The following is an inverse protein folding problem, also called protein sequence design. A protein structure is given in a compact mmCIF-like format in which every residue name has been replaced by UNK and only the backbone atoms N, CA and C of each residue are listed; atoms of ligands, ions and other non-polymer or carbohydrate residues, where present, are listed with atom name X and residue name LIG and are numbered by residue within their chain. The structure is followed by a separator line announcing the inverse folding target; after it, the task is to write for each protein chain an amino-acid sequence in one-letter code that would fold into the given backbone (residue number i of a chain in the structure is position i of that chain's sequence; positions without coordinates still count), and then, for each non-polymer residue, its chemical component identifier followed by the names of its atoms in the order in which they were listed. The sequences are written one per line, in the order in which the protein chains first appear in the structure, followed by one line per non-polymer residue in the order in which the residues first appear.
data_IF_407080140170
#
_entry.id   IF_407080140170
#
_cell.length_a   1.000
_cell.length_b   1.000
_cell.length_c   1.000
_cell.angle_alpha   90.00
_cell.angle_beta   90.00
_cell.angle_gamma   90.00
#
_symmetry.space_group_name_H-M   'P 1'
#
loop_
_entity.id
_entity.type
_entity.pdbx_description
1 polymer ?
#
# COMPACT_ATOMS: atom_id res chain seq x y z
N UNK A 1 35.62 79.95 -17.92
CA UNK A 1 37.40 80.04 -18.75
C UNK A 1 37.02 78.30 -18.39
N UNK A 2 37.51 78.00 -19.70
CA UNK A 2 38.15 76.75 -19.35
C UNK A 2 39.60 76.83 -19.98
N UNK A 3 39.86 75.73 -19.52
CA UNK A 3 41.22 75.04 -20.31
C UNK A 3 40.87 73.13 -20.20
N UNK A 4 41.70 73.21 -21.53
CA UNK A 4 41.00 71.69 -21.96
C UNK A 4 42.76 70.85 -21.58
N UNK A 5 42.28 69.37 -21.31
CA UNK A 5 43.35 68.09 -22.29
C UNK A 5 44.36 67.58 -21.42
N UNK A 6 44.23 66.57 -20.91
CA UNK A 6 45.40 64.98 -21.90
C UNK A 6 45.50 64.47 -20.39
N UNK A 7 45.02 63.30 -20.88
CA UNK A 7 45.29 62.08 -21.88
C UNK A 7 46.51 60.44 -21.29
N UNK A 8 45.83 59.43 -21.05
CA UNK A 8 46.43 58.07 -20.99
C UNK A 8 46.45 57.57 -19.37
N UNK A 9 47.01 56.74 -19.06
CA UNK A 9 46.27 55.18 -19.46
C UNK A 9 46.33 54.42 -18.24
N UNK A 10 46.06 53.23 -18.76
CA UNK A 10 46.00 51.62 -18.14
C UNK A 10 45.77 51.95 -16.51
N UNK A 11 44.60 50.89 -15.79
CA UNK A 11 44.30 49.47 -16.47
C UNK A 11 44.59 49.02 -14.82
N UNK A 12 43.73 48.20 -13.89
CA UNK A 12 43.79 47.79 -13.35
C UNK A 12 42.27 47.44 -12.78
N UNK A 13 41.77 46.30 -13.38
CA UNK A 13 40.18 45.96 -12.29
C UNK A 13 40.68 45.17 -10.72
N UNK A 14 39.54 45.70 -9.92
CA UNK A 14 38.93 44.99 -8.95
C UNK A 14 39.09 43.22 -9.08
N UNK A 15 39.53 43.26 -7.91
CA UNK A 15 39.26 41.76 -6.68
C UNK A 15 38.33 41.80 -5.44
N UNK A 16 37.67 42.34 -4.99
CA UNK A 16 36.72 42.18 -3.86
C UNK A 16 36.05 41.66 -3.42
N UNK A 17 36.10 39.26 -3.45
CA UNK A 17 35.96 38.37 -3.29
C UNK A 17 34.67 38.50 -2.01
N UNK A 18 33.50 38.95 -1.88
CA UNK A 18 32.07 38.71 -0.74
C UNK A 18 32.41 37.16 -1.32
N UNK A 19 32.29 36.28 -0.55
CA UNK A 19 31.87 35.20 -0.16
C UNK A 19 30.37 35.25 0.32
N UNK A 20 29.63 35.17 -0.22
CA UNK A 20 28.00 34.75 -0.01
C UNK A 20 27.94 33.16 0.20
N UNK A 21 28.34 32.53 1.67
CA UNK A 21 27.56 31.44 1.66
C UNK A 21 26.06 31.32 1.59
N UNK A 22 25.66 30.81 0.22
CA UNK A 22 24.07 30.31 0.21
C UNK A 22 24.19 28.99 0.77
N UNK A 23 23.40 29.44 2.08
CA UNK A 23 22.57 28.13 2.70
C UNK A 23 21.83 27.45 1.76
N UNK A 24 22.39 26.21 0.85
CA UNK A 24 21.47 25.73 0.39
C UNK A 24 20.46 24.86 1.06
N UNK A 25 19.38 25.29 1.16
CA UNK A 25 18.14 24.46 1.90
C UNK A 25 17.58 23.08 1.51
N UNK A 26 18.06 22.12 0.66
CA UNK A 26 17.59 21.18 0.11
C UNK A 26 15.86 21.32 -0.02
N UNK A 27 15.47 21.51 -0.87
CA UNK A 27 14.07 21.91 -0.57
C UNK A 27 13.91 20.13 -1.64
N UNK A 28 13.21 19.20 -0.70
CA UNK A 28 12.80 18.10 -1.22
C UNK A 28 11.72 18.44 -2.75
N UNK A 29 12.04 18.04 -3.47
CA UNK A 29 11.44 17.96 -4.52
C UNK A 29 10.55 16.59 -4.19
N UNK A 30 9.96 17.18 -3.57
CA UNK A 30 8.64 15.99 -3.64
C UNK A 30 8.54 14.99 -5.06
N UNK A 31 8.79 14.45 -4.79
CA UNK A 31 8.60 13.36 -6.22
C UNK A 31 7.36 13.44 -6.72
N UNK A 32 7.03 14.05 -7.71
CA UNK A 32 5.66 14.02 -8.29
C UNK A 32 5.26 12.89 -9.07
N UNK A 33 6.19 11.74 -8.82
CA UNK A 33 6.00 10.40 -8.90
C UNK A 33 4.91 9.51 -8.32
N UNK A 34 4.71 9.99 -6.63
CA UNK A 34 3.58 9.38 -6.19
C UNK A 34 2.11 10.13 -6.48
N UNK A 35 1.60 10.73 -7.05
CA UNK A 35 0.57 11.49 -6.70
C UNK A 35 -0.42 11.09 -7.97
N UNK A 36 -1.74 10.22 -7.44
CA UNK A 36 -2.11 9.76 -8.33
C UNK A 36 -3.71 10.17 -8.08
N UNK A 37 -4.30 10.96 -9.15
CA UNK A 37 -5.79 11.31 -10.02
C UNK A 37 -6.70 9.72 -9.81
N UNK A 38 -7.80 10.25 -9.05
CA UNK A 38 -8.66 9.22 -9.30
C UNK A 38 -9.89 9.65 -9.06
N UNK A 39 -10.74 9.49 -10.19
CA UNK A 39 -11.88 9.74 -10.41
C UNK A 39 -12.78 8.27 -10.32
N UNK A 40 -14.30 8.56 -9.31
CA UNK A 40 -15.25 7.51 -9.27
C UNK A 40 -16.50 7.95 -9.42
N UNK A 41 -17.67 7.49 -9.76
CA UNK A 41 -19.07 7.55 -9.85
C UNK A 41 -19.56 6.45 -9.02
N UNK A 42 -20.74 6.78 -8.49
CA UNK A 42 -22.05 6.29 -8.00
C UNK A 42 -23.47 6.45 -7.91
N UNK A 43 -24.25 5.57 -8.22
CA UNK A 43 -25.60 5.74 -8.33
C UNK A 43 -26.08 5.30 -7.00
N UNK A 44 -26.95 5.54 -6.33
CA UNK A 44 -27.64 5.25 -5.04
C UNK A 44 -28.73 5.45 -4.94
N UNK A 45 -30.27 4.53 -4.82
CA UNK A 45 -31.78 4.77 -4.85
C UNK A 45 -31.76 4.43 -3.87
N UNK A 46 -32.42 5.50 -3.00
CA UNK A 46 -32.47 6.18 -1.64
C UNK A 46 -34.45 5.54 -1.54
N UNK A 47 -34.71 5.40 0.21
CA UNK A 47 -35.90 5.24 0.72
C UNK A 47 -36.38 5.88 1.34
N UNK A 48 -37.32 6.03 2.22
CA UNK A 48 -37.89 6.67 3.57
C UNK A 48 -37.08 6.10 4.63
N UNK A 49 -36.66 6.69 6.07
CA UNK A 49 -36.59 7.66 6.25
C UNK A 49 -35.67 8.99 5.30
N UNK A 50 -34.73 8.17 4.99
CA UNK A 50 -33.90 9.03 4.40
C UNK A 50 -33.87 10.36 3.08
N UNK A 51 -33.08 11.27 3.57
CA UNK A 51 -33.82 12.51 2.87
C UNK A 51 -32.73 12.22 1.54
N UNK A 52 -32.76 13.32 0.70
CA UNK A 52 -31.89 13.36 -0.74
C UNK A 52 -30.83 13.81 -0.56
N UNK A 53 -30.61 14.76 0.65
CA UNK A 53 -29.06 15.33 1.27
C UNK A 53 -28.81 14.77 1.67
N UNK A 54 -29.14 13.52 2.44
CA UNK A 54 -28.39 12.44 2.84
C UNK A 54 -28.06 10.90 1.83
N UNK A 55 -29.06 11.21 1.23
CA UNK A 55 -28.58 10.26 -0.14
C UNK A 55 -27.50 10.68 -0.88
N UNK A 56 -27.22 11.95 -1.29
CA UNK A 56 -26.33 12.80 -1.89
C UNK A 56 -24.80 12.21 -1.31
N UNK A 57 -24.40 12.86 -0.18
CA UNK A 57 -23.60 12.45 0.80
C UNK A 57 -23.16 11.38 0.53
N UNK A 58 -23.76 10.33 0.78
CA UNK A 58 -24.07 8.77 0.63
C UNK A 58 -23.45 8.61 -0.59
N UNK A 59 -23.97 8.86 -1.44
CA UNK A 59 -23.75 8.63 -2.65
C UNK A 59 -21.71 9.10 -3.30
N UNK A 60 -22.09 10.49 -2.78
CA UNK A 60 -20.46 10.73 -3.20
C UNK A 60 -19.42 10.29 -2.31
N UNK A 61 -19.39 9.98 -1.09
CA UNK A 61 -18.71 8.81 0.26
C UNK A 61 -18.56 7.82 -0.57
N UNK A 62 -19.47 6.73 -1.34
CA UNK A 62 -19.30 5.67 -2.09
C UNK A 62 -18.16 5.64 -3.70
N UNK A 63 -18.69 6.52 -3.83
CA UNK A 63 -17.79 7.07 -5.22
C UNK A 63 -16.75 7.12 -4.94
N UNK A 64 -16.05 8.05 -3.85
CA UNK A 64 -14.91 8.10 -3.15
C UNK A 64 -14.26 6.95 -2.72
N UNK A 65 -15.06 6.04 -1.95
CA UNK A 65 -14.92 4.25 -1.82
C UNK A 65 -14.09 4.24 -3.07
N UNK A 66 -15.02 3.95 -3.76
CA UNK A 66 -15.00 3.21 -5.24
C UNK A 66 -13.81 3.67 -6.00
N UNK A 67 -13.46 4.65 -6.34
CA UNK A 67 -12.35 5.58 -6.78
C UNK A 67 -10.86 4.98 -6.37
N UNK A 68 -10.92 5.05 -4.92
CA UNK A 68 -9.50 4.29 -4.18
C UNK A 68 -9.69 2.70 -4.37
N UNK A 69 -10.42 2.15 -3.93
CA UNK A 69 -10.32 0.45 -4.25
C UNK A 69 -9.95 0.09 -5.81
N UNK A 70 -10.57 0.90 -6.47
CA UNK A 70 -10.29 0.33 -7.95
C UNK A 70 -9.26 1.12 -8.74
N UNK A 71 -8.37 1.98 -8.20
CA UNK A 71 -6.78 2.43 -8.15
C UNK A 71 -5.97 1.30 -8.48
N UNK A 72 -5.39 1.98 -9.65
CA UNK A 72 -4.32 0.89 -9.62
C UNK A 72 -3.13 1.27 -8.90
N UNK A 73 -3.01 1.62 -7.90
CA UNK A 73 -1.92 1.85 -6.74
C UNK A 73 -2.22 1.09 -5.57
N UNK A 74 -3.57 1.51 -5.34
CA UNK A 74 -4.18 0.33 -4.47
C UNK A 74 -4.18 -1.17 -4.29
N UNK A 75 -4.94 -1.60 -6.09
CA UNK A 75 -5.17 -3.10 -6.30
C UNK A 75 -3.85 -3.29 -6.74
N UNK A 76 -2.65 -2.97 -6.77
CA UNK A 76 -1.41 -3.68 -6.65
C UNK A 76 -0.72 -4.17 -5.27
N UNK A 77 -0.90 -3.00 -4.93
CA UNK A 77 -0.93 -3.21 -3.10
C UNK A 77 -1.92 -4.34 -2.65
N UNK A 78 -3.00 -4.26 -3.19
CA UNK A 78 -4.39 -5.11 -2.47
C UNK A 78 -4.50 -6.10 -3.13
N UNK A 79 -3.74 -6.14 -4.74
CA UNK A 79 -4.51 -7.73 -5.46
C UNK A 79 -4.55 -9.32 -4.64
N UNK A 80 -3.75 -9.36 -3.70
CA UNK A 80 -3.49 -10.54 -3.24
C UNK A 80 -4.34 -10.67 -1.47
N UNK A 81 -4.89 -9.64 -1.38
CA UNK A 81 -5.63 -9.23 -0.11
C UNK A 81 -7.00 -9.65 -0.75
N UNK A 82 -7.74 -10.71 -0.42
CA UNK A 82 -9.21 -11.39 -0.39
C UNK A 82 -9.84 -10.81 0.05
N UNK A 83 -11.15 -9.22 -0.18
CA UNK A 83 -12.51 -9.62 0.64
C UNK A 83 -12.32 -9.53 2.32
N UNK A 84 -11.23 -8.28 2.98
CA UNK A 84 -11.27 -8.84 4.40
C UNK A 84 -11.41 -7.03 4.80
N UNK A 85 -11.71 -7.14 5.75
CA UNK A 85 -12.04 -5.97 6.93
C UNK A 85 -11.13 -5.38 6.70
N UNK A 86 -10.33 -5.85 6.78
CA UNK A 86 -9.20 -5.13 6.28
C UNK A 86 -8.50 -3.90 5.28
N UNK A 87 -9.26 -4.44 4.00
CA UNK A 87 -9.44 -3.76 2.60
C UNK A 87 -10.02 -2.64 2.91
N UNK A 88 -11.39 -3.07 3.78
CA UNK A 88 -12.43 -2.04 3.88
C UNK A 88 -11.92 -0.33 4.48
N UNK A 89 -10.84 -1.17 5.71
CA UNK A 89 -10.53 -0.16 6.63
C UNK A 89 -9.52 0.60 5.77
N UNK A 90 -8.99 -0.07 5.16
CA UNK A 90 -7.83 0.33 4.52
C UNK A 90 -8.04 1.56 3.15
N UNK A 91 -9.31 1.22 2.96
CA UNK A 91 -9.85 2.30 1.77
C UNK A 91 -10.63 3.67 2.42
N UNK A 92 -11.33 3.32 3.68
CA UNK A 92 -11.94 4.16 4.38
C UNK A 92 -10.73 5.19 5.18
N UNK A 93 -9.39 4.60 5.55
CA UNK A 93 -8.35 5.51 6.22
C UNK A 93 -8.24 5.90 5.31
N UNK A 94 -7.25 5.66 4.19
CA UNK A 94 -7.27 6.40 2.85
C UNK A 94 -8.33 7.48 2.53
N UNK A 95 -9.28 7.85 1.91
CA UNK A 95 -10.64 8.27 1.94
C UNK A 95 -10.46 9.22 3.22
N UNK A 96 -10.43 9.19 4.31
CA UNK A 96 -10.09 10.15 5.78
C UNK A 96 -9.34 11.02 5.70
N UNK A 97 -8.01 10.21 5.43
CA UNK A 97 -7.13 11.14 5.62
C UNK A 97 -5.63 11.15 4.89
N UNK A 98 -5.88 10.63 3.54
CA UNK A 98 -4.98 10.80 2.56
C UNK A 98 -5.69 11.34 1.37
N UNK A 99 -6.16 11.60 1.18
CA UNK A 99 -7.24 12.59 0.01
C UNK A 99 -7.09 13.81 0.20
N UNK A 100 -6.70 14.15 -1.09
CA UNK A 100 -6.78 15.84 -1.30
C UNK A 100 -6.78 16.36 -2.40
N UNK A 101 -7.40 17.69 -2.82
CA UNK A 101 -8.24 18.16 -3.53
C UNK A 101 -9.26 17.85 -4.56
N UNK A 102 -10.41 17.02 -3.22
CA UNK A 102 -11.27 16.63 -3.89
C UNK A 102 -12.12 17.15 -4.56
N UNK A 103 -12.56 17.24 -5.41
CA UNK A 103 -13.87 17.94 -6.43
C UNK A 103 -15.21 16.88 -6.66
N UNK A 104 -16.46 17.45 -6.46
CA UNK A 104 -17.78 17.11 -6.75
C UNK A 104 -17.54 17.54 -8.17
N UNK A 105 -18.00 16.71 -9.18
CA UNK A 105 -17.27 17.06 -10.64
C UNK A 105 -18.96 17.21 -10.90
N UNK A 106 -19.92 15.97 -11.03
CA UNK A 106 -21.69 15.75 -11.62
C UNK A 106 -22.09 15.47 -9.70
N UNK A 107 -22.86 16.26 -9.54
CA UNK A 107 -23.98 15.65 -8.97
C UNK A 107 -25.98 16.12 -9.27
N UNK A 108 -26.76 14.55 -9.75
CA UNK A 108 -27.71 15.00 -10.34
C UNK A 108 -28.68 13.92 -9.19
N UNK A 109 -30.04 14.07 -9.01
CA UNK A 109 -31.38 13.53 -8.39
C UNK A 109 -32.22 13.00 -9.38
N UNK A 110 -32.65 11.94 -9.71
CA UNK A 110 -33.55 11.84 -10.72
C UNK A 110 -34.44 10.84 -9.71
N UNK A 111 -35.73 11.24 -9.37
CA UNK A 111 -36.71 10.59 -8.78
C UNK A 111 -36.17 10.11 -7.47
N UNK A 112 -35.98 8.83 -7.27
CA UNK A 112 -35.57 8.38 -6.08
C UNK A 112 -33.86 7.88 -6.05
N UNK A 113 -33.26 8.41 -7.18
CA UNK A 113 -32.32 7.96 -7.74
C UNK A 113 -31.34 9.10 -7.48
N UNK A 114 -30.08 9.08 -6.89
CA UNK A 114 -28.85 9.99 -6.85
C UNK A 114 -27.30 9.84 -7.47
N UNK A 115 -27.17 10.90 -8.47
CA UNK A 115 -25.88 10.12 -8.82
C UNK A 115 -24.44 11.32 -8.37
N UNK A 116 -23.47 10.56 -8.03
CA UNK A 116 -22.61 11.46 -7.54
C UNK A 116 -21.06 11.21 -8.42
N UNK A 117 -20.37 11.76 -9.42
CA UNK A 117 -19.07 11.92 -9.97
C UNK A 117 -18.36 12.37 -9.30
N UNK A 118 -17.01 12.14 -8.50
CA UNK A 118 -16.21 13.08 -8.33
C UNK A 118 -14.59 13.01 -8.95
N UNK A 119 -13.55 13.77 -8.80
CA UNK A 119 -12.50 13.91 -8.86
C UNK A 119 -11.66 13.83 -7.29
N UNK A 120 -10.41 12.88 -7.19
CA UNK A 120 -9.43 13.45 -5.48
C UNK A 120 -8.51 12.80 -6.18
N UNK A 121 -7.42 13.42 -5.08
CA UNK A 121 -6.10 12.99 -5.54
C UNK A 121 -5.58 12.39 -4.28
N UNK A 122 -4.66 11.45 -4.20
CA UNK A 122 -4.07 10.38 -3.04
C UNK A 122 -2.33 10.48 -3.42
N UNK A 123 -1.44 10.55 -2.03
CA UNK A 123 -0.09 9.87 -2.59
C UNK A 123 -0.25 8.07 -2.44
N UNK A 124 0.58 7.36 -3.86
CA UNK A 124 0.73 6.21 -3.78
C UNK A 124 1.16 5.62 -2.40
N UNK A 125 2.36 5.84 -1.71
CA UNK A 125 3.07 5.81 -0.67
C UNK A 125 2.64 5.54 0.45
N UNK A 126 0.91 6.63 0.56
CA UNK A 126 0.29 6.59 1.87
C UNK A 126 -0.29 4.83 1.47
N UNK A 127 -0.92 4.41 0.34
CA UNK A 127 -1.01 3.07 0.65
C UNK A 127 -0.28 2.22 1.19
N UNK A 128 0.77 1.88 0.94
CA UNK A 128 2.26 0.97 1.25
C UNK A 128 1.59 1.35 2.82
N UNK A 129 2.04 2.59 3.27
CA UNK A 129 1.95 2.95 4.99
C UNK A 129 0.74 2.71 6.09
N UNK A 130 -0.28 2.87 5.13
CA UNK A 130 -1.61 2.79 5.81
C UNK A 130 -1.75 0.99 5.68
N UNK A 131 -1.32 0.25 5.10
CA UNK A 131 -1.74 -1.52 4.63
C UNK A 131 -0.75 -2.02 6.04
N UNK A 132 0.98 -1.27 5.97
CA UNK A 132 1.49 -1.87 7.19
C UNK A 132 0.95 -1.19 8.44
N UNK A 133 0.62 0.16 9.03
CA UNK A 133 0.01 0.22 10.17
C UNK A 133 -1.02 -0.59 10.45
N UNK A 134 -1.88 -0.90 9.34
CA UNK A 134 -3.32 -1.82 9.92
C UNK A 134 -2.74 -3.25 10.47
N UNK A 135 -1.89 -3.91 9.41
CA UNK A 135 -1.10 -5.43 9.61
C UNK A 135 -0.63 -5.63 10.78
N UNK A 136 0.63 -3.90 11.62
CA UNK A 136 1.32 -4.27 12.36
C UNK A 136 0.51 -3.94 13.78
N UNK A 137 -0.61 -3.73 13.81
CA UNK A 137 -1.05 -3.09 14.98
C UNK A 137 -2.06 -4.12 16.10
N UNK A 138 -2.11 -4.85 14.87
CA UNK A 138 -2.98 -6.02 15.59
C UNK A 138 -4.17 -6.40 15.79
N UNK A 139 -5.20 -6.94 14.68
CA UNK A 139 -6.22 -7.58 15.22
C UNK A 139 -6.25 -8.45 14.05
N UNK A 140 -6.15 -7.92 12.51
CA UNK A 140 -6.19 -8.43 10.75
C UNK A 140 -5.29 -8.25 10.36
N UNK A 141 -4.75 -9.39 10.02
CA UNK A 141 -3.72 -9.51 9.31
C UNK A 141 -4.30 -9.99 7.94
N UNK A 142 -3.29 -9.28 7.00
CA UNK A 142 -3.73 -9.26 5.30
C UNK A 142 -3.12 -10.47 4.90
N UNK A 143 -4.47 -11.33 5.20
CA UNK A 143 -4.39 -13.02 4.59
C UNK A 143 -4.18 -12.90 3.03
N UNK A 144 -2.67 -12.89 2.95
CA UNK A 144 -2.05 -13.16 1.23
C UNK A 144 -2.20 -14.40 0.67
N UNK A 145 -2.43 -14.20 -0.39
CA UNK A 145 -2.32 -15.71 -1.48
C UNK A 145 -1.68 -15.19 -3.20
N UNK A 146 -1.35 -15.80 -3.45
CA UNK A 146 -0.70 -16.32 -4.86
C UNK A 146 -1.61 -17.56 -5.25
N UNK A 147 -1.01 -18.34 -7.05
CA UNK A 147 -1.87 -19.40 -7.26
C UNK A 147 -1.29 -20.30 -7.05
N UNK A 148 -0.67 -20.61 -5.96
CA UNK A 148 -0.11 -21.28 -5.24
C UNK A 148 -0.16 -22.28 -3.97
N UNK A 149 -0.79 -20.62 -3.01
CA UNK A 149 -0.74 -21.14 -1.81
C UNK A 149 -1.65 -19.91 -1.28
N UNK A 150 -2.55 -20.23 -0.61
CA UNK A 150 -3.48 -19.27 0.43
C UNK A 150 -2.69 -19.23 1.96
N UNK A 151 -2.75 -18.13 2.64
CA UNK A 151 -2.98 -18.23 3.53
C UNK A 151 -4.33 -17.71 4.40
N UNK A 152 -4.53 -18.39 5.58
CA UNK A 152 -5.63 -18.97 6.23
C UNK A 152 -6.21 -18.03 7.26
N UNK A 153 -4.91 -17.96 7.80
CA UNK A 153 -4.48 -17.38 9.84
C UNK A 153 -3.40 -17.13 9.86
N UNK A 154 -3.06 -15.91 10.48
CA UNK A 154 -1.69 -15.76 11.47
C UNK A 154 -1.66 -15.40 12.57
N UNK A 155 -1.02 -15.66 13.91
CA UNK A 155 -1.57 -15.11 14.94
C UNK A 155 0.06 -15.39 16.04
N UNK A 156 0.06 -14.83 17.00
CA UNK A 156 1.09 -15.17 17.83
C UNK A 156 0.74 -15.86 18.90
N UNK A 157 0.99 -16.82 19.30
CA UNK A 157 0.69 -17.68 20.41
C UNK A 157 1.47 -17.52 21.67
N UNK A 158 1.15 -17.53 23.08
CA UNK A 158 1.57 -16.56 24.07
C UNK A 158 2.92 -17.30 24.80
N UNK A 159 3.63 -18.46 24.08
CA UNK A 159 4.79 -18.65 23.60
C UNK A 159 6.19 -17.76 23.15
N UNK A 160 5.39 -17.17 22.69
CA UNK A 160 6.34 -15.66 21.75
C UNK A 160 6.30 -16.85 19.89
N UNK A 161 5.52 -18.17 19.86
CA UNK A 161 5.73 -18.41 18.89
C UNK A 161 4.73 -18.32 17.52
N UNK A 162 4.70 -17.78 16.77
CA UNK A 162 4.34 -17.31 15.57
C UNK A 162 3.69 -18.60 14.77
N UNK A 163 2.13 -18.68 14.66
CA UNK A 163 1.79 -19.58 14.09
C UNK A 163 0.78 -19.37 12.64
N UNK A 164 0.94 -19.97 11.63
CA UNK A 164 0.57 -19.25 10.39
C UNK A 164 -0.04 -20.60 9.62
N UNK A 165 -1.14 -20.54 9.57
CA UNK A 165 -2.38 -21.63 9.02
C UNK A 165 -2.05 -21.44 7.43
N UNK A 166 -1.71 -22.31 6.59
CA UNK A 166 -2.06 -21.94 4.88
C UNK A 166 -2.53 -22.63 4.17
N UNK A 167 -3.14 -23.01 3.09
CA UNK A 167 -3.80 -24.12 2.02
C UNK A 167 -2.96 -24.13 0.40
N UNK A 168 -3.03 -25.30 0.45
CA UNK A 168 -2.49 -25.07 -1.08
C UNK A 168 -3.52 -25.09 -2.17
N UNK A 169 -3.27 -24.13 -2.93
CA UNK A 169 -3.92 -24.31 -4.18
C UNK A 169 -3.86 -25.23 -5.24
N UNK A 170 -2.31 -24.85 -5.34
CA UNK A 170 -1.97 -26.10 -6.56
C UNK A 170 -0.97 -27.01 -5.89
N UNK A 171 -0.68 -28.09 -6.60
CA UNK A 171 -0.03 -29.46 -6.13
C UNK A 171 1.02 -28.74 -5.62
N UNK A 172 2.15 -28.67 -4.68
CA UNK A 172 3.19 -27.95 -4.64
C UNK A 172 4.53 -28.30 -5.24
N UNK A 173 4.94 -30.01 -5.28
CA UNK A 173 5.80 -30.54 -6.15
C UNK A 173 5.87 -29.93 -7.86
N UNK A 174 4.90 -29.74 -8.24
CA UNK A 174 4.53 -29.74 -9.30
C UNK A 174 5.15 -28.33 -9.93
N UNK A 175 5.23 -27.12 -8.87
CA UNK A 175 5.78 -25.58 -9.35
C UNK A 175 6.91 -25.48 -10.23
N UNK A 176 8.11 -26.30 -9.78
CA UNK A 176 9.37 -26.48 -10.21
C UNK A 176 9.17 -27.54 -11.58
N UNK A 177 8.34 -28.43 -11.85
CA UNK A 177 8.58 -29.62 -13.11
C UNK A 177 8.25 -28.63 -14.17
N UNK A 178 8.60 -28.10 -15.20
CA UNK A 178 8.71 -27.41 -16.49
C UNK A 178 7.58 -27.66 -17.50
N UNK A 179 6.93 -28.35 -16.63
CA UNK A 179 5.48 -28.76 -17.92
C UNK A 179 4.72 -27.45 -18.39
N UNK A 180 4.74 -26.38 -18.03
CA UNK A 180 4.16 -25.11 -18.60
C UNK A 180 5.01 -24.26 -18.98
N UNK A 181 6.22 -24.24 -18.98
CA UNK A 181 7.01 -22.76 -19.63
C UNK A 181 6.48 -21.67 -19.06
N UNK A 182 6.25 -21.23 -17.95
CA UNK A 182 5.66 -20.35 -17.15
C UNK A 182 6.69 -20.01 -16.00
N UNK A 183 6.97 -18.50 -15.27
CA UNK A 183 7.62 -18.45 -14.41
C UNK A 183 7.11 -19.21 -12.84
N UNK A 184 8.73 -19.87 -12.86
CA UNK A 184 8.69 -20.68 -11.09
C UNK A 184 8.23 -20.35 -9.87
N UNK A 185 7.16 -20.92 -10.19
CA UNK A 185 5.91 -20.63 -9.18
C UNK A 185 6.65 -21.20 -7.87
N UNK A 186 6.72 -20.29 -6.56
CA UNK A 186 7.59 -20.85 -5.23
C UNK A 186 6.52 -20.87 -4.45
N UNK A 187 6.38 -21.81 -3.59
CA UNK A 187 5.66 -22.03 -2.48
C UNK A 187 6.05 -21.67 -1.25
N UNK A 188 6.43 -20.48 -1.43
CA UNK A 188 7.61 -19.98 0.24
C UNK A 188 6.36 -18.91 0.72
N UNK A 189 5.99 -19.01 2.31
CA UNK A 189 5.76 -18.02 3.14
C UNK A 189 6.57 -17.13 3.43
N UNK A 190 6.50 -15.79 3.02
CA UNK A 190 7.58 -15.05 3.70
C UNK A 190 6.54 -14.53 5.19
N UNK A 191 7.85 -13.77 6.20
CA UNK A 191 7.98 -13.40 7.24
C UNK A 191 8.76 -12.22 7.82
N UNK A 192 8.34 -11.01 7.31
CA UNK A 192 8.87 -9.71 7.58
C UNK A 192 8.58 -9.72 9.64
N UNK A 193 9.64 -8.94 10.25
CA UNK A 193 9.27 -8.61 11.69
C UNK A 193 9.83 -7.69 11.98
N UNK A 194 8.76 -6.91 12.64
CA UNK A 194 9.41 -5.16 12.61
C UNK A 194 9.89 -4.56 14.61
N UNK A 195 10.56 -3.75 14.46
CA UNK A 195 10.29 -3.38 15.56
C UNK A 195 9.75 -2.02 16.26
N UNK A 196 9.44 -1.74 17.14
CA UNK A 196 8.73 -0.87 18.23
C UNK A 196 8.44 0.55 17.25
N UNK A 197 9.32 0.93 16.33
CA UNK A 197 9.42 2.14 15.80
C UNK A 197 8.70 1.50 13.71
N UNK A 198 8.62 0.24 13.99
CA UNK A 198 8.30 -0.02 12.63
C UNK A 198 9.22 -0.70 11.24
N UNK A 199 10.29 -0.67 11.85
CA UNK A 199 11.48 -1.16 10.85
C UNK A 199 12.34 -2.11 10.88
N UNK A 200 12.25 -2.78 9.75
CA UNK A 200 12.17 -4.30 9.53
C UNK A 200 13.47 -4.83 10.61
N UNK A 201 13.29 -5.68 11.22
CA UNK A 201 14.27 -6.52 11.67
C UNK A 201 14.67 -7.72 11.51
N UNK A 202 14.16 -7.96 10.88
CA UNK A 202 14.27 -9.81 10.28
C UNK A 202 13.54 -10.14 8.94
N UNK A 203 13.47 -10.95 7.73
CA UNK A 203 13.37 -11.31 7.19
C UNK A 203 13.59 -12.90 6.92
N UNK A 204 12.27 -13.77 6.84
CA UNK A 204 12.63 -14.83 6.37
C UNK A 204 11.48 -15.81 5.33
N UNK A 205 12.01 -16.75 5.17
CA UNK A 205 11.09 -17.60 3.44
C UNK A 205 11.12 -18.81 4.17
N UNK A 206 10.02 -19.53 4.48
CA UNK A 206 9.46 -20.62 4.76
C UNK A 206 8.75 -21.52 3.97
N UNK A 207 9.50 -22.42 3.26
CA UNK A 207 8.76 -23.75 2.36
C UNK A 207 7.49 -24.21 2.70
N UNK A 208 6.95 -24.06 2.68
CA UNK A 208 4.69 -24.28 2.34
C UNK A 208 5.34 -26.07 2.07
N UNK A 209 4.79 -27.07 3.27
CA UNK A 209 5.09 -28.31 3.90
C UNK A 209 3.71 -28.60 4.99
N UNK A 210 3.73 -30.14 4.62
CA UNK A 210 2.63 -30.71 5.66
C UNK A 210 3.20 -30.56 6.51
N UNK A 211 4.35 -31.47 6.76
CA UNK A 211 5.33 -31.33 8.03
C UNK A 211 6.87 -30.95 8.16
N UNK A 212 7.08 -30.42 8.86
CA UNK A 212 8.69 -29.62 9.28
C UNK A 212 9.40 -30.04 8.74
N UNK A 213 9.88 -31.76 8.69
CA UNK A 213 10.86 -32.21 7.85
C UNK A 213 10.93 -32.93 6.15
N UNK A 214 9.86 -31.81 5.83
CA UNK A 214 9.70 -31.70 3.73
C UNK A 214 9.45 -32.79 3.36
N UNK A 215 9.10 -34.27 3.68
CA UNK A 215 9.18 -35.27 2.92
C UNK A 215 7.28 -34.85 2.44
N UNK A 216 6.37 -34.53 2.47
CA UNK A 216 4.96 -34.72 2.62
C UNK A 216 4.84 -33.42 0.88
N UNK A 217 4.43 -34.22 -0.07
CA UNK A 217 3.37 -33.14 -1.06
C UNK A 217 2.32 -32.59 -0.55
N UNK A 218 2.43 -31.23 -0.69
CA UNK A 218 0.65 -30.61 -0.34
C UNK A 218 0.14 -31.35 -1.64
N UNK A 219 -1.61 -31.37 -1.50
CA UNK A 219 -2.61 -31.21 -2.77
C UNK A 219 -3.37 -30.22 -2.51
N UNK A 220 -3.95 -29.43 -3.67
CA UNK A 220 -4.93 -28.80 -3.96
C UNK A 220 -5.79 -28.83 -2.47
N UNK A 221 -5.87 -27.95 -2.16
CA UNK A 221 -7.04 -28.11 -0.68
C UNK A 221 -6.39 -28.45 0.48
N UNK A 222 -5.07 -29.17 0.84
CA UNK A 222 -4.72 -29.11 1.73
C UNK A 222 -4.15 -28.34 2.89
N UNK A 223 -4.29 -28.19 3.79
CA UNK A 223 -3.97 -27.03 5.01
C UNK A 223 -2.50 -27.51 5.80
N UNK A 224 -1.75 -26.86 5.84
CA UNK A 224 -0.51 -26.42 6.53
C UNK A 224 -0.40 -25.49 8.25
N UNK A 225 0.47 -26.05 8.80
CA UNK A 225 0.97 -24.64 9.29
C UNK A 225 2.11 -25.26 9.79
N UNK A 226 2.63 -23.54 9.88
CA UNK A 226 4.02 -23.28 10.28
C UNK A 226 4.35 -22.64 11.41
N UNK A 227 5.59 -22.66 12.76
CA UNK A 227 5.33 -22.85 13.90
C UNK A 227 6.73 -21.68 13.81
N UNK A 228 6.96 -20.48 13.86
CA UNK A 228 8.01 -19.90 13.98
C UNK A 228 8.10 -18.88 14.92
N UNK A 229 9.68 -18.96 15.45
CA UNK A 229 9.81 -18.09 16.92
C UNK A 229 9.89 -16.63 16.76
N UNK A 230 9.19 -15.90 17.16
CA UNK A 230 9.56 -14.02 16.81
C UNK A 230 10.44 -14.06 17.49
N UNK A 231 11.63 -13.00 17.00
CA UNK A 231 12.62 -12.44 17.22
C UNK A 231 12.24 -11.44 18.71
N UNK A 232 12.87 -11.67 19.78
CA UNK A 232 12.86 -10.92 21.15
C UNK A 232 12.33 -8.89 20.91
N UNK A 233 13.18 -8.81 20.14
CA UNK A 233 12.93 -6.96 19.26
C UNK A 233 11.82 -7.05 18.21
N UNK A 234 11.20 -7.71 17.69
CA UNK A 234 10.01 -7.67 16.89
C UNK A 234 9.01 -7.35 17.93
N UNK A 235 8.33 -6.54 17.83
CA UNK A 235 6.62 -6.13 17.82
C UNK A 235 5.56 -6.84 17.32
N UNK A 236 5.95 -6.48 15.58
CA UNK A 236 4.99 -6.68 14.52
C UNK A 236 5.19 -7.85 13.60
N UNK A 237 4.45 -8.41 13.18
CA UNK A 237 5.32 -9.04 11.97
C UNK A 237 3.98 -8.95 10.73
N UNK A 238 4.55 -9.28 9.46
CA UNK A 238 3.69 -9.39 8.29
C UNK A 238 4.61 -10.47 7.66
N UNK A 239 2.82 -11.13 6.97
CA UNK A 239 3.35 -12.59 6.38
C UNK A 239 2.38 -12.60 5.55
N UNK A 240 3.29 -13.20 4.38
CA UNK A 240 2.65 -12.80 2.81
C UNK A 240 3.21 -14.18 1.96
N UNK A 241 2.81 -14.33 0.41
CA UNK A 241 3.43 -15.22 -0.42
C UNK A 241 4.21 -15.00 -1.45
N UNK A 242 5.49 -15.35 -1.56
CA UNK A 242 6.19 -15.24 -2.57
C UNK A 242 5.30 -14.87 -3.91
N UNK A 243 5.45 -13.66 -4.76
CA UNK A 243 4.97 -13.73 -6.04
C UNK A 243 5.15 -14.44 -7.77
#
# INVERSE_FOLDING_TARGET
MTPLLSMFRSGVLFAVAVHCLAVAIPVQAASDHSRVDITGDYRYAYHQPETASEAKQHACREALHQAISTSTAVREHTASIVDSKLFHTLVHTLAAQHVTDQQILQQSEQGRTVYCKIKAVFQADAVERVLLAQTTSGSEQALDQNRALRILAAHEEPDGMLVITYQAIKRLDWLGTAYQGGLRESADVMVDFYDEQGILVRSSRHPARKTATGDDVMNPGEVGTLKIAKPLNAKTFRVWVVK
#
